data_IF_327529011942
#
_entry.id   IF_327529011942
#
_cell.length_a   1.000
_cell.length_b   1.000
_cell.length_c   1.000
_cell.angle_alpha   90.00
_cell.angle_beta   90.00
_cell.angle_gamma   90.00
#
_symmetry.space_group_name_H-M   'P 1'
#
loop_
_entity.id
_entity.type
_entity.pdbx_description
1 polymer ?
#
# COMPACT_ATOMS: atom_id res chain seq x y z
N UNK A 1 -18.32 20.30 12.35
CA UNK A 1 -18.20 18.53 12.76
C UNK A 1 -19.49 18.04 12.09
N UNK A 2 -19.09 17.48 10.81
CA UNK A 2 -19.47 16.00 10.28
C UNK A 2 -18.92 15.92 8.92
N UNK A 3 -17.35 15.26 9.04
CA UNK A 3 -16.96 15.03 8.08
C UNK A 3 -15.95 13.72 7.93
N UNK A 4 -16.05 12.67 9.42
CA UNK A 4 -15.54 12.05 9.43
C UNK A 4 -16.11 10.34 9.65
N UNK A 5 -16.99 10.12 9.15
CA UNK A 5 -17.86 8.83 9.07
C UNK A 5 -17.88 8.00 7.77
N UNK A 6 -17.36 8.86 6.69
CA UNK A 6 -18.02 7.99 5.15
C UNK A 6 -16.77 6.88 4.68
N UNK A 7 -15.53 7.33 5.58
CA UNK A 7 -14.23 6.38 4.72
C UNK A 7 -13.83 4.99 5.19
N UNK A 8 -14.93 4.39 6.17
CA UNK A 8 -14.35 3.18 6.87
C UNK A 8 -15.47 1.99 5.79
N UNK A 9 -16.38 2.99 5.63
CA UNK A 9 -17.55 1.66 5.09
C UNK A 9 -17.53 0.77 3.37
N UNK A 10 -16.50 1.64 2.47
CA UNK A 10 -16.52 1.55 0.85
C UNK A 10 -15.63 -0.07 0.23
N UNK A 11 -14.77 -0.68 1.31
CA UNK A 11 -14.21 -1.61 0.55
C UNK A 11 -14.38 -3.59 0.62
N UNK A 12 -15.25 -3.97 1.19
CA UNK A 12 -15.76 -5.35 1.31
C UNK A 12 -17.21 -5.92 1.00
N UNK A 13 -17.57 -5.74 -0.26
CA UNK A 13 -18.47 -6.25 -0.96
C UNK A 13 -19.03 -7.49 -0.11
N UNK A 14 -18.01 -8.37 -0.39
CA UNK A 14 -18.01 -9.63 0.30
C UNK A 14 -18.64 -10.13 1.52
N UNK A 15 -18.65 -8.91 2.71
CA UNK A 15 -19.21 -8.66 4.02
C UNK A 15 -20.83 -8.50 4.03
N UNK A 16 -20.89 -7.99 3.03
CA UNK A 16 -22.27 -7.61 2.48
C UNK A 16 -22.78 -8.83 2.00
N UNK A 17 -22.29 -9.67 1.65
CA UNK A 17 -23.05 -10.63 0.78
C UNK A 17 -23.11 -12.42 1.84
N UNK A 18 -22.15 -12.04 2.53
CA UNK A 18 -22.37 -12.52 4.00
C UNK A 18 -23.62 -12.61 5.00
N UNK A 19 -23.58 -11.53 5.30
CA UNK A 19 -24.28 -10.77 6.14
C UNK A 19 -26.10 -10.61 5.78
N UNK A 20 -26.02 -10.61 4.52
CA UNK A 20 -27.04 -10.59 3.79
C UNK A 20 -27.81 -12.06 3.82
N UNK A 21 -26.87 -13.12 3.47
CA UNK A 21 -26.96 -14.65 3.32
C UNK A 21 -27.95 -14.81 4.59
N UNK A 22 -26.81 -14.48 4.85
CA UNK A 22 -26.96 -14.82 6.96
C UNK A 22 -28.50 -14.18 7.67
N UNK A 23 -29.04 -12.98 7.17
CA UNK A 23 -30.10 -12.51 7.65
C UNK A 23 -31.23 -13.07 6.99
N UNK A 24 -31.34 -13.61 5.39
CA UNK A 24 -31.81 -14.63 5.10
C UNK A 24 -32.25 -15.90 6.04
N UNK A 25 -31.10 -16.28 5.79
CA UNK A 25 -31.41 -17.86 6.50
C UNK A 25 -32.42 -17.80 8.24
N UNK A 26 -31.64 -16.67 9.15
CA UNK A 26 -32.51 -16.43 10.18
C UNK A 26 -33.93 -16.26 9.83
N UNK A 27 -34.04 -15.16 8.54
CA UNK A 27 -35.41 -14.50 8.86
C UNK A 27 -36.50 -15.73 8.38
N UNK A 28 -35.91 -16.72 7.36
CA UNK A 28 -36.48 -18.19 7.34
C UNK A 28 -36.89 -18.99 7.92
N UNK A 29 -35.37 -19.34 9.01
CA UNK A 29 -36.02 -20.02 10.43
C UNK A 29 -36.63 -19.98 11.23
N UNK A 30 -36.73 -18.19 11.58
CA UNK A 30 -37.57 -17.36 12.28
C UNK A 30 -38.98 -17.52 12.21
N UNK A 31 -39.77 -17.36 10.74
CA UNK A 31 -40.99 -17.47 9.70
C UNK A 31 -41.46 -18.75 10.16
N UNK A 32 -40.57 -19.87 10.06
CA UNK A 32 -41.28 -21.69 10.07
C UNK A 32 -41.55 -21.92 12.01
N UNK A 33 -41.17 -21.02 12.61
CA UNK A 33 -41.19 -21.05 13.60
C UNK A 33 -42.35 -20.56 14.65
N UNK A 34 -42.97 -19.34 13.78
CA UNK A 34 -44.09 -18.63 13.82
C UNK A 34 -45.35 -19.17 13.70
N UNK A 35 -45.21 -20.21 12.18
CA UNK A 35 -46.46 -20.70 11.82
C UNK A 35 -46.59 -21.71 12.85
N UNK A 36 -45.14 -22.40 13.62
CA UNK A 36 -45.62 -23.46 14.38
C UNK A 36 -46.79 -23.56 15.64
N UNK A 37 -46.28 -21.88 16.23
CA UNK A 37 -46.62 -21.58 17.45
C UNK A 37 -48.26 -20.81 17.43
N UNK A 38 -48.31 -20.42 15.97
CA UNK A 38 -49.76 -20.11 16.07
C UNK A 38 -50.88 -21.38 15.30
N UNK A 39 -50.48 -22.25 14.96
CA UNK A 39 -51.14 -23.46 14.65
C UNK A 39 -51.34 -24.17 15.93
N UNK A 40 -50.69 -24.09 16.79
CA UNK A 40 -50.13 -25.06 18.43
C UNK A 40 -51.50 -24.34 19.01
N UNK A 41 -51.79 -22.88 19.57
CA UNK A 41 -52.45 -22.23 19.94
C UNK A 41 -54.23 -22.65 20.00
N UNK A 42 -54.38 -23.06 18.62
CA UNK A 42 -55.95 -23.53 18.07
C UNK A 42 -56.51 -24.36 18.22
N UNK A 43 -55.57 -25.97 18.81
CA UNK A 43 -55.81 -27.06 19.40
C UNK A 43 -56.15 -26.94 20.64
N UNK A 44 -56.33 -26.18 21.43
CA UNK A 44 -56.60 -26.25 23.03
C UNK A 44 -58.29 -25.91 23.03
N UNK A 45 -59.28 -25.99 21.65
CA UNK A 45 -60.49 -25.56 21.87
C UNK A 45 -61.24 -26.60 20.83
N UNK A 46 -61.27 -28.09 21.23
CA UNK A 46 -61.64 -28.88 20.43
C UNK A 46 -61.71 -29.98 21.22
N UNK A 47 -62.64 -30.32 22.28
CA UNK A 47 -62.59 -32.06 22.21
C UNK A 47 -63.12 -33.07 22.04
N UNK A 48 -62.88 -33.83 21.59
CA UNK A 48 -63.27 -35.30 21.34
C UNK A 48 -63.56 -36.18 19.89
N UNK A 49 -62.96 -37.13 19.88
CA UNK A 49 -62.70 -38.17 18.71
C UNK A 49 -62.15 -38.37 17.91
N UNK A 50 -61.80 -39.40 17.54
CA UNK A 50 -61.44 -40.79 16.47
C UNK A 50 -59.62 -41.00 16.28
N UNK A 51 -59.21 -42.05 16.55
CA UNK A 51 -57.60 -42.99 16.17
C UNK A 51 -58.24 -43.43 14.84
N UNK A 52 -57.21 -42.27 14.18
CA UNK A 52 -57.28 -42.60 12.73
C UNK A 52 -55.42 -42.40 12.39
N UNK A 53 -54.51 -43.61 12.76
CA UNK A 53 -53.38 -43.23 12.46
C UNK A 53 -53.20 -43.00 11.16
N UNK A 54 -53.30 -41.98 10.76
CA UNK A 54 -52.61 -41.15 9.17
C UNK A 54 -51.53 -41.38 9.33
N UNK A 55 -50.78 -41.90 8.21
CA UNK A 55 -49.01 -41.88 8.10
C UNK A 55 -49.05 -40.47 7.15
N UNK A 56 -48.69 -39.32 8.01
CA UNK A 56 -48.16 -38.44 7.39
C UNK A 56 -46.74 -37.85 6.95
N UNK A 57 -46.72 -38.12 6.06
CA UNK A 57 -45.78 -37.60 4.88
C UNK A 57 -44.51 -37.30 5.44
N UNK A 58 -43.64 -38.26 5.27
CA UNK A 58 -42.04 -37.78 5.22
C UNK A 58 -41.58 -37.09 3.90
N UNK A 59 -42.37 -36.40 3.26
CA UNK A 59 -42.23 -35.92 1.95
C UNK A 59 -41.07 -34.71 2.18
N UNK A 60 -42.10 -33.61 2.95
CA UNK A 60 -41.76 -32.60 3.62
C UNK A 60 -40.27 -32.53 4.46
N UNK A 61 -40.50 -33.07 5.04
CA UNK A 61 -38.84 -32.99 5.92
C UNK A 61 -37.84 -33.32 4.82
N UNK A 62 -37.82 -34.75 3.66
CA UNK A 62 -37.23 -34.64 2.78
C UNK A 62 -36.59 -33.45 2.01
N UNK A 63 -37.79 -32.72 1.47
CA UNK A 63 -37.76 -31.60 0.67
C UNK A 63 -36.63 -30.84 1.40
N UNK A 64 -37.17 -29.85 2.85
CA UNK A 64 -36.74 -28.91 3.86
C UNK A 64 -35.08 -29.83 3.92
N UNK A 65 -34.52 -30.78 4.16
CA UNK A 65 -33.07 -31.72 4.12
C UNK A 65 -32.59 -31.36 2.92
N UNK A 66 -33.18 -31.63 1.69
CA UNK A 66 -32.33 -31.08 0.27
C UNK A 66 -32.49 -30.02 -0.11
N UNK A 67 -33.25 -28.82 0.92
CA UNK A 67 -32.84 -27.01 0.79
C UNK A 67 -31.75 -26.87 1.83
N UNK A 68 -31.56 -27.33 2.86
CA UNK A 68 -30.75 -27.37 3.62
C UNK A 68 -29.14 -27.63 2.98
N UNK A 69 -29.22 -28.93 1.95
CA UNK A 69 -27.91 -29.53 1.91
C UNK A 69 -27.59 -29.07 0.93
N UNK A 70 -28.28 -28.61 -0.38
CA UNK A 70 -27.76 -27.35 -1.62
C UNK A 70 -27.98 -26.07 -0.61
N UNK A 71 -28.05 -25.13 0.26
CA UNK A 71 -27.51 -24.43 0.93
C UNK A 71 -26.21 -24.64 1.49
N UNK A 72 -26.23 -25.67 2.00
CA UNK A 72 -24.87 -26.09 2.82
C UNK A 72 -23.54 -25.68 1.55
N UNK A 73 -24.45 -26.83 0.68
CA UNK A 73 -23.34 -26.96 -0.42
C UNK A 73 -22.64 -25.32 -0.82
N UNK A 74 -23.73 -24.87 -1.29
CA UNK A 74 -23.12 -22.72 -1.99
C UNK A 74 -22.76 -22.39 -0.62
N UNK A 75 -22.54 -22.52 0.60
CA UNK A 75 -22.09 -21.83 1.35
C UNK A 75 -21.08 -22.52 1.77
N UNK A 76 -20.40 -23.66 1.08
CA UNK A 76 -19.21 -24.20 1.51
C UNK A 76 -18.41 -23.52 0.19
N UNK A 77 -19.17 -23.63 -1.14
CA UNK A 77 -18.26 -23.28 -2.42
C UNK A 77 -17.82 -22.13 -2.16
N UNK A 78 -18.45 -20.60 -1.91
CA UNK A 78 -18.79 -19.68 -1.37
C UNK A 78 -17.67 -19.54 -0.65
N UNK A 79 -16.77 -20.10 0.64
CA UNK A 79 -15.92 -20.05 1.34
C UNK A 79 -14.87 -20.76 0.40
N UNK A 80 -14.67 -21.73 -0.14
CA UNK A 80 -13.52 -22.40 -0.89
C UNK A 80 -13.41 -21.06 -2.56
N UNK A 81 -14.08 -20.70 -2.93
CA UNK A 81 -13.77 -19.20 -3.57
C UNK A 81 -13.19 -18.29 -3.09
N UNK A 82 -13.93 -18.11 -1.56
CA UNK A 82 -13.14 -16.97 -1.02
C UNK A 82 -11.61 -17.14 -0.05
N UNK A 83 -11.01 -18.63 0.05
CA UNK A 83 -9.65 -18.61 0.25
C UNK A 83 -8.35 -18.99 -0.91
N UNK A 84 -8.94 -18.63 -2.47
CA UNK A 84 -7.84 -18.81 -3.53
C UNK A 84 -8.04 -17.75 -3.45
N UNK A 85 -6.34 -16.95 -3.40
CA UNK A 85 -6.10 -15.40 -3.80
C UNK A 85 -4.97 -15.78 -4.93
N UNK A 86 -5.14 -15.00 -6.19
CA UNK A 86 -3.89 -15.12 -7.20
C UNK A 86 -3.46 -13.63 -6.84
N UNK A 87 -1.66 -14.09 -6.67
CA UNK A 87 -0.50 -13.04 -6.52
C UNK A 87 0.08 -12.84 -8.27
N UNK A 88 -0.64 -11.42 -8.98
CA UNK A 88 0.11 -11.35 -10.07
C UNK A 88 1.41 -10.89 -10.01
N UNK A 89 2.34 -11.02 -11.03
CA UNK A 89 3.87 -10.54 -11.07
C UNK A 89 4.36 -9.67 -10.56
N UNK A 90 5.41 -9.64 -10.35
CA UNK A 90 5.98 -8.00 -9.44
C UNK A 90 5.45 -7.81 -8.09
N UNK A 91 4.71 -8.41 -7.75
CA UNK A 91 3.93 -8.40 -5.91
C UNK A 91 4.46 -8.85 -5.53
N UNK A 92 4.56 -9.08 -4.24
CA UNK A 92 4.36 -9.49 -2.75
C UNK A 92 3.49 -9.32 -2.34
N UNK A 93 2.66 -10.62 -1.07
CA UNK A 93 1.88 -10.18 -0.23
C UNK A 93 2.34 -10.74 0.75
N UNK A 94 2.62 -9.43 1.86
CA UNK A 94 2.69 -9.88 3.43
C UNK A 94 1.56 -10.33 4.51
N UNK A 95 1.05 -11.78 4.88
CA UNK A 95 0.26 -12.47 5.31
C UNK A 95 0.70 -12.61 6.73
N UNK A 96 -0.34 -12.19 7.49
CA UNK A 96 -0.77 -12.42 9.06
C UNK A 96 -1.44 -13.36 9.29
N UNK A 97 -1.00 -14.15 10.38
CA UNK A 97 -1.90 -14.84 11.38
C UNK A 97 -2.48 -14.49 12.98
N UNK A 98 -2.96 -14.13 12.74
CA UNK A 98 -3.34 -13.68 14.33
C UNK A 98 -3.15 -12.35 14.50
N UNK A 99 -2.57 -11.56 13.96
CA UNK A 99 -1.68 -10.76 14.49
C UNK A 99 -0.22 -10.91 14.34
N UNK A 100 0.29 -12.30 14.03
CA UNK A 100 1.77 -12.74 13.88
C UNK A 100 2.43 -12.65 12.41
N UNK A 101 3.22 -12.32 12.01
CA UNK A 101 3.83 -12.41 10.28
C UNK A 101 3.37 -14.07 10.53
N UNK A 102 3.18 -14.49 9.36
CA UNK A 102 2.94 -16.10 8.71
C UNK A 102 4.15 -16.31 7.65
N UNK A 103 4.27 -15.35 6.51
CA UNK A 103 4.63 -15.42 5.32
C UNK A 103 4.44 -14.23 4.26
N UNK A 104 5.65 -14.39 3.28
CA UNK A 104 5.07 -13.65 2.79
C UNK A 104 4.86 -14.46 0.85
N UNK A 105 3.81 -14.22 0.42
CA UNK A 105 3.10 -14.97 -0.84
C UNK A 105 3.83 -13.92 -2.36
N UNK A 106 4.59 -14.93 -2.69
CA UNK A 106 4.93 -14.62 -3.63
C UNK A 106 4.91 -14.67 -5.10
N UNK A 107 4.90 -15.11 -6.34
CA UNK A 107 3.88 -14.78 -7.62
C UNK A 107 2.88 -15.95 -7.91
N UNK A 108 1.98 -16.42 -8.04
CA UNK A 108 0.77 -17.26 -8.04
C UNK A 108 -0.11 -17.50 -7.17
N UNK A 109 -0.65 -18.48 -6.95
CA UNK A 109 -1.97 -19.33 -6.63
C UNK A 109 -1.27 -19.87 -5.10
N UNK A 110 -2.05 -18.88 -4.64
CA UNK A 110 -1.78 -18.81 -2.63
C UNK A 110 -3.33 -19.31 -1.48
N UNK A 111 -3.11 -20.19 -1.37
CA UNK A 111 -4.67 -20.30 -0.35
C UNK A 111 -4.57 -19.89 1.15
N UNK A 112 -5.69 -18.53 1.47
CA UNK A 112 -5.76 -18.34 2.59
C UNK A 112 -6.88 -18.99 3.27
N UNK A 113 -7.09 -18.94 4.81
CA UNK A 113 -7.62 -19.25 5.88
C UNK A 113 -8.29 -17.76 5.84
N UNK A 114 -10.08 -18.21 5.70
CA UNK A 114 -10.44 -17.54 5.46
C UNK A 114 -10.83 -16.20 6.77
N UNK A 115 -10.95 -17.02 7.89
CA UNK A 115 -11.34 -15.93 9.28
C UNK A 115 -9.84 -16.11 9.96
N UNK A 116 -9.04 -16.53 9.49
CA UNK A 116 -7.07 -16.29 10.39
C UNK A 116 -6.58 -15.42 9.58
N UNK A 117 -6.40 -16.03 8.49
CA UNK A 117 -5.42 -15.35 7.78
C UNK A 117 -5.80 -13.90 7.25
N UNK A 118 -5.06 -12.68 7.65
CA UNK A 118 -5.34 -11.48 7.04
C UNK A 118 -3.83 -11.13 6.17
N UNK A 119 -4.32 -10.16 4.81
CA UNK A 119 -3.52 -9.69 4.52
C UNK A 119 -3.02 -8.25 4.80
N UNK A 120 -1.85 -8.19 5.33
CA UNK A 120 -1.56 -7.42 6.35
C UNK A 120 -0.92 -6.10 5.05
N UNK A 121 -0.11 -6.42 4.42
CA UNK A 121 0.43 -5.29 3.36
C UNK A 121 0.69 -5.85 1.77
N UNK A 122 0.28 -5.79 0.99
CA UNK A 122 0.73 -5.58 -1.06
C UNK A 122 1.79 -4.69 -1.10
N UNK A 123 2.86 -5.64 -1.58
CA UNK A 123 4.16 -4.68 -2.07
C UNK A 123 4.60 -4.82 -3.40
N UNK A 124 4.82 -3.66 -4.33
CA UNK A 124 5.10 -3.78 -5.43
C UNK A 124 6.68 -3.64 -5.28
N UNK A 125 7.43 -5.23 -5.82
CA UNK A 125 8.91 -5.16 -6.12
C UNK A 125 9.90 -4.61 -7.29
N UNK A 126 8.82 -3.73 -7.97
CA UNK A 126 8.97 -3.05 -9.32
C UNK A 126 10.03 -1.53 -8.71
N UNK A 127 11.09 -1.53 -9.81
CA UNK A 127 11.49 0.02 -9.38
C UNK A 127 10.06 0.65 -8.82
N UNK A 128 10.63 1.79 -7.78
CA UNK A 128 9.32 2.56 -7.77
C UNK A 128 10.38 4.27 -7.68
N UNK A 129 9.92 5.43 -8.35
CA UNK A 129 10.09 6.80 -8.10
C UNK A 129 9.59 7.12 -7.40
N UNK A 130 10.22 8.26 -6.61
CA UNK A 130 9.88 8.89 -5.85
C UNK A 130 10.21 10.64 -5.89
N UNK A 131 9.75 11.94 -6.45
CA UNK A 131 9.79 12.99 -6.33
C UNK A 131 10.07 13.75 -5.56
N UNK A 132 10.71 14.23 -4.33
CA UNK A 132 11.30 14.75 -3.16
C UNK A 132 11.38 16.36 -3.47
N UNK A 133 10.04 16.94 -2.92
CA UNK A 133 10.42 18.78 -2.72
C UNK A 133 11.32 19.76 -2.32
N UNK A 134 11.31 20.36 -3.05
CA UNK A 134 12.77 21.32 -2.95
C UNK A 134 13.35 21.44 -1.39
N UNK A 135 14.30 21.55 -0.76
CA UNK A 135 15.19 21.28 -0.13
C UNK A 135 16.27 21.95 0.25
N UNK A 136 15.96 23.19 1.51
CA UNK A 136 16.69 24.26 1.71
C UNK A 136 18.05 24.01 2.58
N UNK A 137 19.26 23.76 1.66
CA UNK A 137 20.44 23.65 1.53
C UNK A 137 21.55 25.02 1.96
N UNK A 138 22.31 24.99 2.79
CA UNK A 138 23.62 25.10 2.80
C UNK A 138 25.00 25.19 2.57
N UNK A 139 25.37 26.14 1.77
CA UNK A 139 27.07 25.14 1.13
C UNK A 139 27.51 25.80 2.17
N UNK A 140 29.31 25.03 2.05
CA UNK A 140 30.30 25.26 2.93
C UNK A 140 30.84 26.98 3.02
N UNK A 141 31.13 27.93 1.58
CA UNK A 141 30.83 29.25 1.85
C UNK A 141 29.52 30.03 1.97
N UNK A 142 28.81 29.28 2.60
CA UNK A 142 26.94 29.67 3.37
C UNK A 142 26.48 30.62 2.48
N UNK A 143 25.95 29.93 1.27
CA UNK A 143 25.55 30.28 0.62
C UNK A 143 24.35 28.86 0.75
N UNK A 144 22.37 29.82 0.56
CA UNK A 144 21.54 28.93 1.00
C UNK A 144 20.96 28.77 -0.25
N UNK A 145 20.79 27.47 -0.77
CA UNK A 145 20.37 26.85 -2.13
C UNK A 145 19.16 25.88 -1.96
N UNK A 146 18.21 26.05 -2.79
CA UNK A 146 17.19 24.81 -3.35
C UNK A 146 17.70 23.59 -3.95
N UNK A 147 17.32 22.77 -3.29
CA UNK A 147 17.87 21.21 -4.65
C UNK A 147 16.32 20.28 -4.41
N UNK A 148 15.89 20.01 -5.58
CA UNK A 148 15.09 18.88 -5.53
C UNK A 148 15.84 17.52 -5.83
N UNK A 149 15.41 16.49 -5.13
CA UNK A 149 16.04 15.33 -5.55
C UNK A 149 15.11 13.83 -5.79
N UNK A 150 14.91 13.32 -7.17
CA UNK A 150 14.51 11.93 -6.90
C UNK A 150 15.68 10.73 -6.38
N UNK A 151 14.37 10.22 -6.24
CA UNK A 151 14.92 8.76 -5.65
C UNK A 151 14.24 7.48 -6.23
N UNK A 152 15.00 6.67 -7.06
CA UNK A 152 15.09 5.55 -7.56
C UNK A 152 14.98 4.49 -6.61
N UNK A 153 14.29 3.67 -5.94
CA UNK A 153 14.33 2.42 -5.59
C UNK A 153 13.42 1.13 -5.51
N UNK A 154 14.03 0.38 -4.97
CA UNK A 154 12.90 -1.48 -5.13
C UNK A 154 13.34 -1.92 -3.59
N UNK A 155 12.32 -2.57 -3.30
CA UNK A 155 11.90 -3.48 -2.62
C UNK A 155 11.92 -4.64 -2.48
N UNK A 156 13.56 -5.02 -2.13
CA UNK A 156 14.06 -6.53 -1.91
C UNK A 156 13.29 -7.51 -0.53
N UNK A 157 13.17 -6.95 0.49
CA UNK A 157 12.35 -7.84 1.72
C UNK A 157 10.78 -7.01 1.77
N UNK A 158 9.93 -7.64 1.72
CA UNK A 158 8.41 -7.15 1.44
C UNK A 158 8.16 -7.46 3.30
N UNK A 159 8.58 -8.33 3.87
CA UNK A 159 8.63 -8.21 5.73
C UNK A 159 9.53 -7.52 6.59
N UNK A 160 10.63 -6.95 6.04
CA UNK A 160 11.12 -5.94 6.31
C UNK A 160 10.33 -4.49 6.37
N UNK A 161 10.05 -3.88 4.96
CA UNK A 161 9.24 -3.18 4.49
C UNK A 161 7.85 -3.09 5.14
N UNK A 162 7.55 -4.11 5.49
CA UNK A 162 6.12 -4.25 6.07
C UNK A 162 6.34 -4.02 7.66
N UNK A 163 7.02 -4.31 8.29
CA UNK A 163 7.28 -3.99 9.71
C UNK A 163 8.89 -3.08 9.94
N UNK A 164 9.49 -3.05 9.66
CA UNK A 164 10.94 -1.84 9.80
C UNK A 164 10.97 -0.95 9.99
N UNK A 165 9.87 -0.41 9.77
CA UNK A 165 9.11 0.98 9.55
C UNK A 165 7.89 1.73 8.97
N UNK A 166 7.18 2.22 9.83
CA UNK A 166 5.67 2.76 9.97
C UNK A 166 5.17 2.99 8.35
N UNK A 167 6.36 4.34 8.07
CA UNK A 167 5.98 5.12 6.58
C UNK A 167 7.36 4.89 5.90
N UNK A 168 7.44 4.06 5.62
CA UNK A 168 8.76 3.98 4.35
C UNK A 168 9.22 5.29 3.37
N UNK A 169 8.68 6.12 2.77
CA UNK A 169 8.61 6.67 1.92
C UNK A 169 9.01 8.27 3.09
N UNK A 170 8.24 8.39 3.89
CA UNK A 170 8.33 9.66 4.15
C UNK A 170 9.54 9.49 5.23
N UNK A 171 9.98 7.87 5.57
CA UNK A 171 11.58 7.93 6.50
C UNK A 171 12.64 8.06 5.09
N UNK A 172 12.16 7.73 3.82
CA UNK A 172 13.50 8.15 2.83
C UNK A 172 13.22 9.33 2.68
N UNK A 173 12.70 9.97 2.35
CA UNK A 173 12.07 11.76 1.98
C UNK A 173 13.07 12.83 3.33
N UNK A 174 12.94 12.48 4.72
CA UNK A 174 13.65 12.78 6.05
C UNK A 174 14.91 12.43 5.49
N UNK A 175 15.75 11.49 5.31
CA UNK A 175 17.03 10.33 5.49
C UNK A 175 17.61 11.24 4.14
N UNK A 176 16.75 11.40 2.94
CA UNK A 176 17.41 12.21 1.85
C UNK A 176 17.58 13.57 2.00
N UNK A 177 16.81 14.41 2.85
CA UNK A 177 16.91 15.56 3.01
C UNK A 177 17.99 15.86 3.68
N UNK A 178 18.03 14.77 5.15
CA UNK A 178 19.24 15.19 5.98
C UNK A 178 20.57 14.78 5.40
N UNK A 179 20.93 13.72 4.50
CA UNK A 179 21.94 13.48 3.95
C UNK A 179 22.66 14.56 2.78
N UNK A 180 21.55 14.77 2.40
CA UNK A 180 21.72 16.13 0.73
C UNK A 180 22.50 17.40 1.90
N UNK A 181 21.78 17.74 3.00
CA UNK A 181 21.93 18.78 3.74
C UNK A 181 23.87 18.46 4.49
N UNK A 182 24.20 17.46 4.87
CA UNK A 182 25.22 16.86 5.03
C UNK A 182 26.59 16.96 4.22
N UNK A 183 26.34 16.52 2.68
CA UNK A 183 26.94 16.19 1.36
C UNK A 183 27.52 17.79 1.28
N UNK A 184 26.39 18.63 0.98
CA UNK A 184 26.37 19.77 0.34
C UNK A 184 26.90 20.83 1.45
N UNK A 185 26.49 20.77 2.65
CA UNK A 185 27.55 21.36 3.78
C UNK A 185 28.97 21.55 4.01
N UNK A 186 29.95 20.26 2.94
CA UNK A 186 31.00 20.06 2.97
C UNK A 186 31.33 20.93 2.05
N UNK A 187 30.40 20.80 0.98
CA UNK A 187 30.66 21.42 -0.49
C UNK A 187 30.97 22.76 -1.20
N UNK A 188 31.50 23.94 -1.64
CA UNK A 188 31.62 24.81 -2.04
C UNK A 188 30.55 25.13 -2.95
N UNK A 189 29.89 26.20 -3.49
CA UNK A 189 28.79 26.45 -4.42
C UNK A 189 29.04 26.05 -5.86
N UNK A 190 30.03 26.45 -6.04
CA UNK A 190 30.92 25.84 -7.52
C UNK A 190 31.23 24.03 -7.45
N UNK A 191 31.46 23.57 -6.55
CA UNK A 191 31.57 22.34 -6.19
C UNK A 191 30.20 21.58 -6.32
N UNK A 192 28.90 21.89 -5.82
CA UNK A 192 27.74 21.45 -5.78
C UNK A 192 27.55 21.66 -7.19
N UNK A 193 27.75 22.37 -8.12
CA UNK A 193 27.26 23.02 -9.43
C UNK A 193 27.93 21.91 -10.72
N UNK A 194 29.11 21.66 -9.93
CA UNK A 194 30.32 20.97 -11.62
C UNK A 194 30.05 19.53 -10.86
N UNK A 195 29.79 18.89 -9.83
CA UNK A 195 30.05 17.90 -9.16
C UNK A 195 28.92 16.87 -9.24
N UNK A 196 27.66 17.41 -9.59
CA UNK A 196 26.38 16.16 -9.15
C UNK A 196 27.06 14.69 -9.87
N UNK A 197 27.56 13.98 -10.14
CA UNK A 197 27.26 12.67 -10.24
C UNK A 197 28.87 11.77 -8.83
N UNK A 198 29.31 13.01 -8.22
CA UNK A 198 29.88 12.39 -6.95
C UNK A 198 28.90 12.94 -6.04
N UNK A 199 27.62 13.74 -5.94
CA UNK A 199 27.21 14.23 -5.05
C UNK A 199 25.88 13.06 -4.82
N UNK A 200 25.48 12.52 -6.01
CA UNK A 200 24.33 11.39 -6.48
C UNK A 200 25.50 10.46 -5.81
N UNK A 201 26.57 9.60 -6.29
CA UNK A 201 26.90 8.53 -5.67
C UNK A 201 26.86 8.03 -4.40
N UNK A 202 27.77 9.68 -3.47
CA UNK A 202 27.75 9.84 -2.20
C UNK A 202 26.15 9.66 -1.60
N UNK A 203 25.32 10.22 -1.75
CA UNK A 203 24.22 10.12 -1.29
C UNK A 203 23.21 8.46 -1.80
N UNK A 204 23.43 7.80 -2.86
CA UNK A 204 22.95 6.85 -3.28
C UNK A 204 23.76 5.53 -1.90
N UNK A 205 25.10 5.80 -2.21
CA UNK A 205 25.79 4.59 -0.62
C UNK A 205 25.60 4.70 0.72
N UNK A 206 25.18 6.54 0.60
CA UNK A 206 24.40 6.68 2.06
C UNK A 206 23.04 6.22 2.53
N UNK A 207 21.83 6.47 1.57
CA UNK A 207 20.67 5.86 1.62
C UNK A 207 20.73 4.66 1.25
N UNK A 208 21.40 3.91 0.95
CA UNK A 208 21.15 2.44 0.54
C UNK A 208 22.13 1.55 2.12
N UNK A 209 22.59 1.97 2.30
CA UNK A 209 22.91 1.44 3.84
C UNK A 209 22.20 1.72 4.91
N UNK A 210 21.45 2.84 4.70
CA UNK A 210 20.65 3.17 5.62
C UNK A 210 18.98 2.79 5.41
N UNK A 211 19.01 2.35 4.53
CA UNK A 211 17.29 1.82 4.11
C UNK A 211 17.41 0.49 3.97
N UNK A 212 18.82 -1.08 3.82
CA UNK A 212 18.69 -2.05 4.05
C UNK A 212 18.07 -2.50 5.31
N UNK A 213 17.86 -2.53 6.46
CA UNK A 213 17.29 -2.66 7.70
C UNK A 213 15.52 -2.32 7.05
N UNK A 214 15.05 -1.25 6.04
CA UNK A 214 13.78 -1.50 6.10
C UNK A 214 12.94 -2.59 4.47
N UNK A 215 14.43 -3.11 4.04
CA UNK A 215 14.20 -3.90 2.90
C UNK A 215 14.13 -3.53 1.90
N UNK A 216 14.99 -2.51 1.57
CA UNK A 216 14.66 -1.49 0.61
C UNK A 216 15.82 -0.69 0.17
N UNK A 217 16.14 -1.34 -1.17
CA UNK A 217 17.47 -0.73 -1.90
C UNK A 217 17.39 0.20 -2.95
N UNK A 218 18.15 1.19 -2.63
CA UNK A 218 18.27 2.32 -3.34
C UNK A 218 19.22 2.19 -4.46
N UNK A 219 18.40 2.42 -6.15
CA UNK A 219 19.27 2.29 -6.96
C UNK A 219 20.12 3.20 -7.55
N UNK A 220 19.14 4.51 -7.56
CA UNK A 220 20.50 5.91 -7.27
C UNK A 220 19.36 6.93 -7.10
N UNK A 221 19.78 7.92 -7.18
CA UNK A 221 19.61 8.95 -6.41
C UNK A 221 19.91 10.08 -7.41
N UNK A 222 19.26 11.50 -8.04
CA UNK A 222 19.41 12.57 -8.65
C UNK A 222 19.00 13.35 -8.08
N UNK A 223 20.38 14.84 -8.40
CA UNK A 223 19.56 15.95 -8.04
C UNK A 223 18.99 16.28 -9.44
N UNK A 224 17.31 16.98 -9.47
CA UNK A 224 16.90 17.37 -10.08
C UNK A 224 17.21 19.09 -10.27
N UNK A 225 16.90 19.74 -9.80
CA UNK A 225 17.56 21.13 -10.15
C UNK A 225 18.14 21.71 -8.56
N UNK A 226 19.08 22.69 -9.25
CA UNK A 226 19.82 23.19 -8.28
C UNK A 226 19.47 24.19 -8.14
N UNK A 227 19.06 25.79 -7.50
CA UNK A 227 18.71 26.92 -7.10
C UNK A 227 19.16 27.57 -6.33
N UNK A 228 20.27 28.08 -6.90
CA UNK A 228 20.78 29.22 -5.76
C UNK A 228 20.19 30.47 -5.63
N UNK A 229 20.23 31.58 -4.35
CA UNK A 229 19.90 32.64 -4.85
C UNK A 229 19.69 33.57 -5.74
N UNK A 230 18.53 34.15 -6.02
CA UNK A 230 18.88 34.99 -7.27
C UNK A 230 20.08 36.17 -7.63
N UNK A 231 20.26 36.55 -6.36
CA UNK A 231 21.16 37.60 -6.16
C UNK A 231 22.71 37.02 -7.07
N UNK A 232 22.71 35.97 -6.64
CA UNK A 232 23.94 34.57 -6.80
C UNK A 232 23.82 34.78 -8.22
N UNK A 233 22.55 34.27 -8.61
CA UNK A 233 22.64 33.42 -10.19
C UNK A 233 23.29 34.98 -11.26
N UNK A 234 22.21 36.12 -10.75
CA UNK A 234 22.88 37.55 -11.14
C UNK A 234 23.90 37.68 -11.48
N UNK A 235 24.87 37.24 -10.37
CA UNK A 235 26.29 37.60 -10.37
C UNK A 235 27.00 36.44 -11.10
N UNK A 236 26.83 35.50 -11.25
CA UNK A 236 27.61 34.16 -11.94
C UNK A 236 27.25 34.51 -13.19
N UNK A 237 25.77 35.40 -14.06
CA UNK A 237 25.78 35.44 -15.28
C UNK A 237 26.66 36.50 -15.44
N UNK A 238 26.84 37.73 -14.95
CA UNK A 238 27.55 38.61 -15.25
C UNK A 238 28.96 38.16 -15.26
N UNK A 239 29.17 37.20 -14.75
CA UNK A 239 30.78 36.87 -14.42
C UNK A 239 30.80 35.62 -15.80
N UNK A 240 30.38 34.74 -16.30
CA UNK A 240 29.89 34.20 -17.32
C UNK A 240 29.88 35.17 -18.43
N UNK A 241 29.22 36.25 -18.63
CA UNK A 241 29.63 37.14 -19.82
C UNK A 241 30.66 37.57 -20.11
N UNK A 242 31.05 38.14 -18.73
CA UNK A 242 32.48 38.70 -18.90
C UNK A 242 33.59 37.80 -19.24
N UNK A 243 33.83 36.40 -18.79
CA UNK A 243 34.61 35.11 -19.22
C UNK A 243 34.22 34.90 -20.86
N UNK A 244 33.06 35.03 -21.50
CA UNK A 244 32.68 34.83 -22.56
C UNK A 244 33.53 35.50 -23.39
N UNK A 245 33.12 37.12 -23.37
CA UNK A 245 34.09 38.31 -23.66
C UNK A 245 35.33 38.14 -24.12
N UNK A 246 36.01 37.61 -22.82
CA UNK A 246 37.53 37.77 -22.61
C UNK A 246 38.01 36.90 -23.47
N UNK A 247 37.65 36.07 -23.48
CA UNK A 247 37.94 34.32 -24.54
C UNK A 247 37.75 34.67 -25.90
N UNK A 248 36.29 35.95 -26.18
CA UNK A 248 36.19 36.02 -27.64
C UNK A 248 37.25 37.02 -28.01
N UNK A 249 37.53 37.63 -27.14
CA UNK A 249 38.70 39.17 -27.38
C UNK A 249 40.17 38.21 -27.88
N UNK A 250 40.11 37.31 -26.89
CA UNK A 250 41.95 36.40 -27.00
C UNK A 250 41.95 35.64 -28.38
N UNK A 251 40.75 34.82 -29.02
CA UNK A 251 40.22 34.09 -29.81
C UNK A 251 40.79 35.17 -31.09
N UNK A 252 39.82 36.25 -31.01
CA UNK A 252 40.06 37.12 -32.38
C UNK A 252 41.12 37.85 -32.57
N UNK A 253 42.51 37.86 -31.07
CA UNK A 253 43.59 38.58 -31.63
C UNK A 253 44.46 37.48 -32.10
N UNK A 254 44.22 36.35 -31.54
CA UNK A 254 45.16 34.78 -32.09
C UNK A 254 44.87 34.61 -33.36
N UNK A 255 43.69 34.97 -34.01
CA UNK A 255 42.88 34.64 -35.15
C UNK A 255 43.33 35.71 -36.58
N UNK A 256 44.06 36.72 -35.97
CA UNK A 256 44.95 38.21 -36.88
C UNK A 256 46.33 37.54 -36.94
#
# INVERSE_FOLDING_TARGET
>A
MNSSVEGVFGRHPQFFICILIANIVIWNVTETDRDQKCMDGLRIAGSLKSKTKTKQDDGGNVMGLLIALIVLILVALAIAVSCIKIVPQANAIVVERLGGYLTTWSVGLHFKAPFIDRVAKKVLLKEQVVDFPPQPVITKDNVTMQIDTVVYFQITDPKLYAYGVENPIMAIENLTATTLRNIIGDLELDETLTSRETINTKMRSSLDVATDPWGIKVNRVELKNIIPPAAIQDAMEKQMKAERERREAILRAEGE
#
